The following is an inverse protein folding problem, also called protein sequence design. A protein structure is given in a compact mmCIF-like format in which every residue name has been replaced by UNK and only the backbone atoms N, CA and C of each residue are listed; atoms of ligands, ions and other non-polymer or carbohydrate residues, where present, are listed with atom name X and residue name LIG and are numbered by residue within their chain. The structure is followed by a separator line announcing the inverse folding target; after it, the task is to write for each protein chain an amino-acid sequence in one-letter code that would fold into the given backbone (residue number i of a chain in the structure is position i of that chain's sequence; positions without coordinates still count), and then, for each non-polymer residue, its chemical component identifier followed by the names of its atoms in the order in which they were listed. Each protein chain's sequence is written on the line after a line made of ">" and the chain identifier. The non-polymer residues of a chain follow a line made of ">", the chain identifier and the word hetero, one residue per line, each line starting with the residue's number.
data_IF_695264871184
#
_entry.id   IF_695264871184
#
_cell.length_a   1.000
_cell.length_b   1.000
_cell.length_c   1.000
_cell.angle_alpha   90.00
_cell.angle_beta   90.00
_cell.angle_gamma   90.00
#
_symmetry.space_group_name_H-M   'P 1'
#
loop_
_entity.id
_entity.type
_entity.pdbx_description
1 polymer ?
#
# COMPACT_ATOMS: atom_id res chain seq x y z
N UNK A 1 6.76 -27.34 -1.82
CA UNK A 1 7.39 -26.77 -3.07
C UNK A 1 7.72 -25.20 -2.93
N UNK A 2 8.78 -24.68 -2.66
CA UNK A 2 9.55 -23.02 -2.41
C UNK A 2 9.09 -22.67 -3.56
N UNK A 3 7.50 -21.56 -4.19
CA UNK A 3 7.22 -21.10 -5.26
C UNK A 3 8.44 -19.85 -4.87
N UNK A 4 9.20 -19.60 -5.97
CA UNK A 4 10.04 -18.53 -6.13
C UNK A 4 9.17 -17.12 -6.04
N UNK A 5 7.96 -16.79 -6.75
CA UNK A 5 7.40 -15.65 -6.76
C UNK A 5 6.48 -15.82 -5.89
N UNK A 6 6.11 -14.86 -5.28
CA UNK A 6 4.13 -14.38 -5.06
C UNK A 6 3.01 -15.09 -5.81
N UNK A 7 3.08 -14.21 -7.11
CA UNK A 7 1.90 -14.18 -7.82
C UNK A 7 3.06 -14.16 -9.21
N UNK A 8 3.35 -15.75 -9.76
CA UNK A 8 3.90 -16.24 -10.51
C UNK A 8 3.62 -15.60 -12.02
N UNK A 9 2.39 -15.48 -12.41
CA UNK A 9 1.88 -14.94 -13.72
C UNK A 9 2.16 -13.54 -13.78
N UNK A 10 2.16 -12.96 -12.93
CA UNK A 10 2.07 -11.18 -12.71
C UNK A 10 3.86 -11.20 -12.64
N UNK A 11 4.21 -11.28 -11.76
CA UNK A 11 5.91 -11.01 -11.56
C UNK A 11 6.69 -11.53 -12.94
N UNK A 12 6.49 -12.40 -13.93
CA UNK A 12 7.13 -13.54 -14.84
C UNK A 12 6.55 -12.41 -15.86
N UNK A 13 5.17 -11.97 -16.19
CA UNK A 13 4.64 -11.38 -17.13
C UNK A 13 5.45 -10.43 -18.40
N UNK A 14 5.36 -11.00 -19.41
CA UNK A 14 6.19 -10.35 -20.56
C UNK A 14 5.47 -8.88 -20.34
N UNK A 15 7.36 -7.96 -21.39
CA UNK A 15 6.85 -6.24 -21.49
C UNK A 15 5.13 -6.23 -21.76
N UNK A 16 5.17 -6.84 -23.00
CA UNK A 16 4.24 -6.28 -23.86
C UNK A 16 2.86 -6.57 -22.81
N UNK A 17 2.55 -7.98 -22.41
CA UNK A 17 1.07 -8.16 -21.84
C UNK A 17 1.49 -6.95 -20.36
N UNK A 18 2.27 -7.08 -19.97
CA UNK A 18 2.12 -6.19 -18.72
C UNK A 18 2.20 -4.45 -18.88
N UNK A 19 2.30 -3.93 -20.39
CA UNK A 19 2.03 -2.75 -20.90
C UNK A 19 0.60 -2.72 -21.07
N UNK A 20 -0.07 -3.74 -22.00
CA UNK A 20 -1.39 -4.01 -22.13
C UNK A 20 -2.58 -3.82 -20.57
N UNK A 21 -2.03 -4.58 -19.49
CA UNK A 21 -2.47 -4.25 -18.35
C UNK A 21 -2.13 -2.92 -17.60
N UNK A 22 -1.38 -2.37 -17.68
CA UNK A 22 -0.90 -1.29 -17.41
C UNK A 22 -1.75 0.23 -18.29
N UNK A 23 -2.19 -0.47 -19.66
CA UNK A 23 -3.20 0.71 -20.29
C UNK A 23 -4.65 0.14 -19.55
N UNK A 24 -4.90 -0.59 -19.55
CA UNK A 24 -6.39 -1.07 -18.85
C UNK A 24 -6.49 -0.77 -17.89
N UNK A 25 -5.36 -1.11 -17.17
CA UNK A 25 -5.89 -0.46 -15.66
C UNK A 25 -6.10 1.12 -15.48
N UNK A 26 -5.29 2.05 -16.50
CA UNK A 26 -5.06 3.25 -15.77
C UNK A 26 -6.16 3.99 -16.67
N UNK A 27 -6.84 3.53 -18.07
CA UNK A 27 -8.21 3.62 -18.27
C UNK A 27 -9.51 3.23 -17.33
N UNK A 28 -9.41 2.39 -16.39
CA UNK A 28 -10.16 2.25 -15.34
C UNK A 28 -10.04 3.22 -14.26
N UNK A 29 -8.93 3.51 -14.33
CA UNK A 29 -8.47 4.56 -13.02
C UNK A 29 -9.07 5.78 -13.29
N UNK A 30 -8.81 6.55 -14.29
CA UNK A 30 -9.73 7.47 -15.12
C UNK A 30 -11.27 7.76 -15.00
N UNK A 31 -11.83 6.52 -15.39
CA UNK A 31 -13.02 6.50 -15.76
C UNK A 31 -13.45 6.59 -14.32
N UNK A 32 -13.04 6.29 -13.13
CA UNK A 32 -13.57 5.91 -12.05
C UNK A 32 -13.37 7.21 -10.76
N UNK A 33 -11.56 7.88 -11.27
CA UNK A 33 -11.63 9.13 -10.65
C UNK A 33 -12.37 10.47 -11.36
N UNK A 34 -12.90 10.29 -12.31
CA UNK A 34 -13.72 11.55 -12.93
C UNK A 34 -15.54 11.53 -12.12
N UNK A 35 -15.45 10.59 -11.34
CA UNK A 35 -16.23 10.79 -10.21
C UNK A 35 -16.29 11.37 -9.32
N UNK A 36 -14.96 11.59 -9.05
CA UNK A 36 -14.76 12.63 -7.61
C UNK A 36 -14.89 14.06 -8.09
N UNK A 37 -15.28 14.83 -7.29
CA UNK A 37 -15.53 16.26 -7.41
C UNK A 37 -14.28 17.19 -7.90
N UNK A 38 -13.34 16.81 -7.74
CA UNK A 38 -11.79 17.11 -8.10
C UNK A 38 -11.26 16.82 -9.39
N UNK A 39 -11.24 15.71 -9.60
CA UNK A 39 -11.03 14.86 -10.79
C UNK A 39 -12.33 15.04 -11.67
N UNK A 40 -13.27 15.16 -11.67
CA UNK A 40 -14.60 15.77 -12.95
C UNK A 40 -14.04 17.30 -13.34
N UNK A 41 -13.55 17.89 -12.45
CA UNK A 41 -13.31 19.63 -12.89
C UNK A 41 -12.43 19.41 -13.84
N UNK A 42 -11.19 18.78 -13.59
CA UNK A 42 -9.98 18.99 -13.96
C UNK A 42 -9.79 18.10 -14.85
N UNK A 43 -10.35 17.00 -15.66
CA UNK A 43 -10.86 15.78 -16.42
C UNK A 43 -11.50 16.91 -17.53
N UNK A 44 -12.91 17.67 -17.06
CA UNK A 44 -13.09 18.20 -17.86
C UNK A 44 -12.62 19.38 -18.55
N UNK A 45 -11.94 20.16 -18.14
CA UNK A 45 -10.75 21.70 -18.26
C UNK A 45 -9.91 20.83 -19.25
N UNK A 46 -9.38 19.56 -19.50
CA UNK A 46 -8.37 18.93 -20.15
C UNK A 46 -8.87 18.00 -21.14
N UNK A 47 -10.22 18.10 -20.85
CA UNK A 47 -10.65 17.12 -22.49
C UNK A 47 -10.52 15.46 -22.21
N UNK A 48 -10.20 15.29 -21.00
CA UNK A 48 -9.56 13.78 -20.20
C UNK A 48 -10.58 12.57 -20.19
N UNK A 49 -10.89 11.71 -20.71
CA UNK A 49 -11.49 10.39 -20.62
C UNK A 49 -10.74 9.44 -20.86
N UNK A 50 -11.63 8.26 -20.45
CA UNK A 50 -10.70 6.88 -20.63
C UNK A 50 -10.49 6.42 -21.75
N UNK A 51 -11.27 7.25 -22.77
CA UNK A 51 -11.05 7.15 -24.51
C UNK A 51 -9.80 7.74 -25.04
N UNK A 52 -9.56 8.73 -24.37
CA UNK A 52 -8.72 9.84 -24.85
C UNK A 52 -7.27 8.96 -24.61
N UNK A 53 -7.48 8.28 -23.55
CA UNK A 53 -5.76 7.34 -23.35
C UNK A 53 -6.11 6.24 -24.66
N UNK A 54 -5.09 6.25 -25.84
CA UNK A 54 -4.91 5.30 -26.49
C UNK A 54 -3.49 4.27 -25.89
N UNK A 55 -2.49 4.92 -25.03
CA UNK A 55 -1.50 4.48 -24.78
C UNK A 55 -1.01 4.61 -23.55
N UNK A 56 0.29 4.20 -23.00
CA UNK A 56 0.66 4.39 -21.97
C UNK A 56 1.50 5.75 -21.79
N UNK A 57 1.49 6.47 -23.06
CA UNK A 57 2.51 7.72 -22.97
C UNK A 57 1.35 8.94 -22.76
N UNK A 58 0.38 8.42 -23.02
CA UNK A 58 -0.95 9.49 -23.15
C UNK A 58 -1.26 10.04 -21.48
N UNK A 59 -0.68 9.14 -20.81
CA UNK A 59 -0.72 9.81 -19.08
C UNK A 59 -0.28 10.80 -19.15
N UNK A 60 0.65 11.40 -19.57
CA UNK A 60 1.23 13.09 -19.96
C UNK A 60 -0.03 13.85 -19.96
N UNK A 61 -1.04 13.69 -20.65
CA UNK A 61 -2.15 14.37 -21.03
C UNK A 61 -2.82 14.77 -19.23
N UNK A 62 -2.08 13.93 -18.39
CA UNK A 62 -3.13 14.31 -17.12
C UNK A 62 -2.29 14.89 -16.22
N UNK A 63 -2.97 16.28 -15.66
CA UNK A 63 -2.22 17.40 -14.74
C UNK A 63 -1.53 16.60 -13.57
N UNK A 64 -0.96 17.29 -12.79
CA UNK A 64 -0.31 16.42 -11.46
C UNK A 64 -0.85 16.99 -9.99
N UNK A 65 -1.41 15.56 -9.93
CA UNK A 65 -2.13 16.41 -8.55
C UNK A 65 -1.39 16.73 -6.97
N UNK A 66 -1.50 17.44 -6.69
CA UNK A 66 -0.41 18.16 -5.45
C UNK A 66 -0.78 17.90 -4.10
N UNK A 67 -0.07 17.83 -3.08
CA UNK A 67 -0.87 18.57 -1.68
C UNK A 67 -1.30 19.15 -1.47
N UNK A 68 -1.06 20.53 -1.87
CA UNK A 68 -2.17 21.77 -2.24
C UNK A 68 -3.45 21.41 -2.50
N UNK A 69 -3.65 21.13 -4.04
CA UNK A 69 -4.96 19.94 -4.25
C UNK A 69 -5.79 18.89 -3.28
N UNK A 70 -5.10 18.89 -2.54
CA UNK A 70 -5.22 17.62 -1.86
C UNK A 70 -6.12 18.55 -0.73
N UNK A 71 -5.10 19.04 0.02
CA UNK A 71 -5.69 20.48 1.14
C UNK A 71 -6.88 21.23 0.74
N UNK A 72 -7.42 21.77 -0.96
CA UNK A 72 -7.80 22.39 -1.24
C UNK A 72 -9.30 22.03 -1.08
N UNK A 73 -9.07 20.64 -1.41
CA UNK A 73 -10.54 19.66 -1.62
C UNK A 73 -10.77 18.97 -0.24
N UNK A 74 -9.84 19.30 0.85
CA UNK A 74 -10.22 18.86 2.12
C UNK A 74 -12.11 18.57 2.43
N UNK A 75 -12.27 17.77 2.87
CA UNK A 75 -11.91 16.43 3.69
C UNK A 75 -12.07 15.31 2.42
N UNK A 76 -13.13 15.36 1.38
CA UNK A 76 -13.38 14.44 0.34
C UNK A 76 -13.84 14.73 -0.88
N UNK A 77 -12.90 15.58 -1.17
CA UNK A 77 -12.97 16.28 -2.65
C UNK A 77 -12.34 15.40 -3.55
N UNK A 78 -10.89 14.44 -3.69
CA UNK A 78 -10.58 13.35 -4.02
C UNK A 78 -11.45 11.84 -3.75
N UNK A 79 -12.50 12.00 -3.29
CA UNK A 79 -13.02 10.44 -3.37
C UNK A 79 -13.57 9.76 -4.36
N UNK A 80 -13.14 8.77 -5.05
CA UNK A 80 -14.26 8.85 -6.47
C UNK A 80 -15.17 7.58 -6.25
N UNK A 81 -15.86 7.34 -4.81
CA UNK A 81 -16.52 6.67 -4.84
C UNK A 81 -17.64 6.58 -4.05
N UNK A 82 -19.09 6.33 -3.53
CA UNK A 82 -19.51 6.11 -2.10
C UNK A 82 -18.85 5.91 -1.19
N UNK A 83 -18.45 6.95 -0.19
CA UNK A 83 -17.72 6.61 0.90
C UNK A 83 -18.86 6.03 2.08
N UNK A 84 -20.02 6.32 1.69
CA UNK A 84 -20.81 5.62 2.78
C UNK A 84 -21.16 4.39 2.81
N UNK A 85 -21.34 4.01 1.65
CA UNK A 85 -21.71 2.70 0.54
C UNK A 85 -20.39 1.39 0.90
N UNK A 86 -19.20 2.66 -0.24
CA UNK A 86 -18.05 1.92 -0.09
C UNK A 86 -16.95 2.27 0.59
N UNK A 87 -16.66 2.81 1.37
CA UNK A 87 -15.92 3.29 2.56
C UNK A 87 -15.54 2.58 3.65
N UNK A 88 -14.67 1.42 4.23
CA UNK A 88 -14.49 0.75 4.97
C UNK A 88 -13.57 1.64 6.13
N UNK A 89 -12.53 2.66 5.80
CA UNK A 89 -11.29 2.85 6.56
C UNK A 89 -10.72 4.18 5.89
N UNK A 90 -10.23 4.86 6.72
CA UNK A 90 -9.67 6.06 6.92
C UNK A 90 -8.52 6.52 7.17
N UNK A 91 -7.57 6.73 6.68
CA UNK A 91 -6.06 7.09 7.35
C UNK A 91 -6.16 8.42 6.82
N UNK A 92 -4.65 8.60 7.44
CA UNK A 92 -4.48 10.28 7.79
C UNK A 92 -3.05 10.37 7.82
N UNK A 93 -2.35 11.67 7.00
CA UNK A 93 -1.40 11.66 7.04
C UNK A 93 -0.94 12.38 8.49
N UNK A 94 -0.24 13.02 8.72
CA UNK A 94 0.58 13.25 10.55
C UNK A 94 0.01 14.70 10.07
N UNK A 95 -0.06 15.13 9.36
CA UNK A 95 -0.22 16.76 9.76
C UNK A 95 0.63 17.61 9.85
N UNK A 96 1.93 17.06 10.17
CA UNK A 96 3.01 18.24 11.16
C UNK A 96 3.33 19.35 9.93
N UNK A 97 2.50 19.42 8.98
CA UNK A 97 2.81 21.03 7.76
C UNK A 97 1.66 21.58 7.72
N UNK A 98 0.09 21.34 8.22
CA UNK A 98 -0.96 22.05 8.40
C UNK A 98 -1.74 20.82 8.26
N UNK A 99 -2.96 21.18 7.68
CA UNK A 99 -4.20 20.13 7.24
C UNK A 99 -4.05 19.11 6.74
N UNK A 100 -4.45 17.89 7.97
CA UNK A 100 -4.09 16.25 7.41
C UNK A 100 -4.99 16.44 6.23
N UNK A 101 -4.31 14.85 5.08
CA UNK A 101 -4.30 14.73 3.74
C UNK A 101 -5.63 13.25 4.49
N UNK A 102 -6.40 13.23 4.40
CA UNK A 102 -7.41 12.02 4.34
C UNK A 102 -7.45 10.96 3.24
N UNK A 103 -7.52 9.97 3.37
CA UNK A 103 -7.80 9.17 2.16
C UNK A 103 -8.70 7.80 2.64
N UNK A 104 -9.67 7.78 1.85
CA UNK A 104 -10.82 6.82 2.25
C UNK A 104 -10.35 5.31 1.83
N UNK A 105 -10.60 4.44 2.24
CA UNK A 105 -10.17 2.96 1.52
C UNK A 105 -11.29 1.90 1.27
N UNK A 106 -11.38 1.37 -0.02
CA UNK A 106 -12.66 0.46 0.09
C UNK A 106 -11.86 -0.93 0.48
N UNK A 107 -12.95 -2.03 0.60
CA UNK A 107 -12.33 -3.53 0.68
C UNK A 107 -11.37 -3.84 -0.06
N UNK A 108 -11.16 -3.54 -1.69
CA UNK A 108 -10.73 -4.12 -2.57
C UNK A 108 -9.35 -3.10 -2.55
N UNK A 109 -9.50 -2.02 -2.13
CA UNK A 109 -7.88 -1.18 -2.18
C UNK A 109 -7.35 -1.81 -0.91
N UNK A 110 -8.05 -2.12 0.43
CA UNK A 110 -7.13 -2.92 1.60
C UNK A 110 -6.56 -3.61 1.33
N UNK A 111 -7.74 -4.84 0.49
CA UNK A 111 -6.98 -6.10 -0.14
C UNK A 111 -5.66 -6.27 -1.01
N UNK A 112 -6.51 -5.09 -2.05
CA UNK A 112 -4.96 -4.94 -3.00
C UNK A 112 -3.66 -4.37 -2.12
N UNK A 113 -3.91 -3.43 -1.39
CA UNK A 113 -2.34 -3.29 -0.53
C UNK A 113 -1.90 -4.30 0.35
N UNK A 114 -3.01 -4.96 0.85
CA UNK A 114 -2.66 -6.38 2.06
C UNK A 114 -1.61 -7.53 0.83
N UNK A 115 -1.96 -7.69 0.12
CA UNK A 115 -1.40 -8.48 -1.43
C UNK A 115 -0.56 -7.61 -1.74
N UNK A 116 0.14 -6.23 -2.31
CA UNK A 116 1.46 -5.87 -2.33
C UNK A 116 2.00 -5.67 -1.33
N UNK A 117 1.90 -5.58 -0.31
CA UNK A 117 2.63 -5.71 1.32
C UNK A 117 3.30 -7.47 1.29
N UNK A 118 2.47 -8.51 0.99
CA UNK A 118 2.63 -9.65 1.03
C UNK A 118 3.47 -9.67 0.17
N UNK A 119 3.59 -9.50 -1.19
CA UNK A 119 4.87 -9.48 -2.57
C UNK A 119 5.67 -8.83 -1.69
N UNK A 120 5.74 -8.20 -1.28
CA UNK A 120 6.91 -7.32 -0.69
C UNK A 120 7.97 -7.97 -0.03
N UNK A 121 7.17 -8.57 1.08
CA UNK A 121 7.26 -9.38 1.88
C UNK A 121 8.07 -10.62 1.64
N UNK A 122 7.74 -11.30 0.66
CA UNK A 122 7.76 -12.71 0.08
C UNK A 122 9.18 -12.39 -0.96
N UNK A 123 9.57 -11.76 -1.80
CA UNK A 123 10.72 -10.65 -2.25
C UNK A 123 11.31 -10.34 -1.11
N UNK A 124 11.51 -10.34 -0.06
CA UNK A 124 12.84 -9.96 0.96
C UNK A 124 12.72 -11.54 1.62
N UNK A 125 12.26 -12.73 0.95
CA UNK A 125 12.33 -14.02 1.50
C UNK A 125 11.62 -14.49 2.79
N UNK A 126 10.57 -13.59 3.44
CA UNK A 126 10.10 -14.09 4.46
C UNK A 126 8.71 -15.08 3.96
N UNK A 127 8.76 -16.19 4.36
CA UNK A 127 8.11 -17.84 3.91
C UNK A 127 7.24 -17.80 5.29
N UNK A 128 6.27 -18.99 5.04
CA UNK A 128 4.90 -19.34 5.81
C UNK A 128 5.33 -19.85 6.90
N UNK A 129 6.80 -20.61 7.16
CA UNK A 129 7.43 -20.82 8.37
C UNK A 129 7.85 -19.65 9.54
N UNK A 130 8.12 -18.50 8.66
CA UNK A 130 9.12 -17.43 9.27
C UNK A 130 7.81 -16.75 10.26
N UNK A 131 8.05 -16.11 11.82
CA UNK A 131 7.40 -15.30 12.08
C UNK A 131 7.75 -13.83 11.68
N UNK A 132 6.73 -12.93 11.52
CA UNK A 132 6.36 -11.63 11.29
C UNK A 132 6.42 -10.74 12.50
N UNK A 133 7.24 -9.97 12.94
CA UNK A 133 6.87 -9.26 13.98
C UNK A 133 6.49 -7.49 13.56
N UNK A 134 5.53 -7.40 14.01
CA UNK A 134 5.25 -5.66 13.72
C UNK A 134 4.81 -4.93 15.03
N UNK A 135 6.30 -3.96 15.01
CA UNK A 135 6.32 -3.35 16.09
C UNK A 135 5.64 -1.80 15.49
N UNK A 136 4.98 -1.84 14.43
CA UNK A 136 4.40 -0.23 14.34
C UNK A 136 3.90 -0.10 15.37
N UNK A 137 3.16 1.68 15.62
CA UNK A 137 1.86 1.87 16.16
C UNK A 137 0.79 1.85 15.02
N UNK A 138 -0.31 1.26 15.85
CA UNK A 138 -1.47 1.84 15.30
C UNK A 138 -2.24 2.74 15.32
N UNK A 139 -3.06 3.57 14.38
CA UNK A 139 -3.72 4.28 14.21
C UNK A 139 -4.00 4.88 12.73
N UNK A 140 -4.39 6.25 12.72
CA UNK A 140 -5.05 6.68 11.73
C UNK A 140 -3.57 6.65 10.26
N UNK A 141 -1.97 6.39 11.04
CA UNK A 141 -1.22 6.66 9.70
C UNK A 141 -1.34 5.04 9.06
N UNK A 142 -0.51 5.40 7.78
CA UNK A 142 -0.76 4.00 6.78
C UNK A 142 0.24 2.87 7.34
N UNK A 143 1.19 2.88 7.63
CA UNK A 143 2.37 2.06 7.74
C UNK A 143 2.45 1.07 8.56
N UNK A 144 1.52 0.56 9.59
CA UNK A 144 1.58 -0.31 11.19
C UNK A 144 0.87 -1.44 10.23
N UNK A 145 -0.82 -0.74 9.80
CA UNK A 145 -1.74 -1.71 9.39
C UNK A 145 -1.55 -2.51 7.71
N UNK A 146 -0.95 -1.76 7.16
CA UNK A 146 -0.19 -2.29 5.72
C UNK A 146 0.50 -3.43 6.10
N UNK A 147 1.31 -3.57 6.92
CA UNK A 147 2.37 -4.16 6.90
C UNK A 147 1.68 -5.66 7.92
N UNK A 148 0.90 -5.26 8.96
CA UNK A 148 -0.15 -5.71 9.65
C UNK A 148 -1.10 -7.11 8.28
N UNK A 149 -1.96 -6.29 7.63
CA UNK A 149 -2.72 -7.24 6.81
C UNK A 149 -1.47 -7.73 5.60
N UNK A 150 -0.83 -7.15 5.31
CA UNK A 150 -0.06 -7.97 4.48
C UNK A 150 0.77 -9.36 4.57
N UNK A 151 0.99 -9.28 5.96
CA UNK A 151 1.81 -10.63 6.65
C UNK A 151 0.93 -11.66 7.35
N UNK A 152 -0.50 -11.18 7.43
CA UNK A 152 -1.36 -12.18 7.67
C UNK A 152 -2.18 -13.00 6.43
N UNK A 153 -1.57 -12.63 5.27
CA UNK A 153 -1.90 -13.20 4.20
C UNK A 153 -1.41 -14.27 4.03
N UNK A 154 0.11 -14.98 4.85
CA UNK A 154 0.61 -16.15 4.28
C UNK A 154 1.33 -16.11 5.92
N UNK A 155 1.84 -15.58 6.73
CA UNK A 155 2.71 -15.17 7.61
C UNK A 155 2.40 -15.63 8.70
N UNK A 156 3.16 -15.98 9.88
CA UNK A 156 2.56 -16.05 11.24
C UNK A 156 2.87 -14.38 11.50
N UNK A 157 2.07 -13.73 11.87
CA UNK A 157 1.76 -12.35 12.62
C UNK A 157 2.38 -12.54 14.86
N UNK A 158 3.54 -12.04 14.94
CA UNK A 158 3.49 -11.32 15.94
C UNK A 158 2.92 -9.78 16.12
N UNK A 159 1.75 -9.89 16.35
CA UNK A 159 1.55 -8.05 16.84
C UNK A 159 1.63 -7.69 17.90
N UNK A 160 2.16 -6.39 18.16
CA UNK A 160 3.21 -6.44 19.51
C UNK A 160 3.15 -4.83 19.89
N UNK A 161 2.81 -4.22 20.91
CA UNK A 161 2.72 -2.61 21.45
C UNK A 161 3.73 -2.63 21.90
N UNK A 162 4.02 -0.77 22.40
CA UNK A 162 5.60 -0.76 22.57
C UNK A 162 6.05 -1.42 24.19
N UNK A 163 5.15 -1.94 24.62
CA UNK A 163 4.91 -2.09 26.42
C UNK A 163 5.44 -3.65 26.39
N UNK A 164 5.20 -4.18 25.31
CA UNK A 164 5.66 -5.93 25.08
C UNK A 164 7.16 -6.20 24.45
N UNK A 165 7.54 -5.31 23.88
CA UNK A 165 8.58 -5.47 23.26
C UNK A 165 9.99 -6.52 24.42
N UNK A 166 9.76 -6.17 25.46
CA UNK A 166 10.84 -6.77 26.45
C UNK A 166 10.24 -8.56 26.36
N UNK A 167 9.18 -8.51 26.42
CA UNK A 167 8.63 -10.11 26.25
C UNK A 167 8.33 -11.10 24.74
N UNK A 168 8.84 -10.14 24.23
CA UNK A 168 8.47 -10.82 22.82
C UNK A 168 9.71 -11.51 22.55
N UNK A 169 11.18 -10.61 22.74
CA UNK A 169 12.50 -11.12 22.77
C UNK A 169 12.95 -12.16 23.02
N UNK A 170 12.18 -12.73 24.56
CA UNK A 170 12.43 -13.97 24.91
C UNK A 170 11.64 -15.04 24.55
N UNK A 171 10.32 -14.92 24.01
CA UNK A 171 9.73 -15.99 23.05
C UNK A 171 10.82 -16.17 21.47
N UNK A 172 11.24 -15.23 21.37
CA UNK A 172 11.92 -14.95 19.74
C UNK A 172 12.99 -16.10 19.49
N UNK A 173 13.28 -17.10 19.84
CA UNK A 173 14.38 -17.88 19.38
C UNK A 173 14.30 -18.44 17.75
N UNK A 174 12.87 -18.19 17.31
CA UNK A 174 12.57 -18.30 15.99
C UNK A 174 11.94 -16.87 14.95
N UNK A 175 12.24 -15.76 15.77
CA UNK A 175 11.90 -14.60 15.06
C UNK A 175 12.96 -14.51 14.10
N UNK A 176 12.69 -14.11 12.31
CA UNK A 176 13.43 -13.67 11.30
C UNK A 176 13.52 -12.29 11.19
N UNK A 177 12.19 -11.39 11.47
CA UNK A 177 11.84 -10.39 10.47
C UNK A 177 11.14 -9.78 12.00
N UNK A 178 12.09 -8.73 12.00
CA UNK A 178 11.30 -7.00 13.03
C UNK A 178 11.41 -5.89 12.30
N UNK A 179 10.06 -5.47 12.33
CA UNK A 179 9.70 -4.16 11.77
C UNK A 179 9.78 -3.15 12.41
N UNK A 180 11.25 -2.40 12.71
CA UNK A 180 11.12 -1.19 12.97
C UNK A 180 11.26 0.41 12.22
N UNK A 181 10.44 1.07 12.73
CA UNK A 181 10.93 2.65 11.63
C UNK A 181 12.57 3.06 11.43
N UNK A 182 13.18 2.34 12.54
CA UNK A 182 14.53 2.90 12.83
C UNK A 182 15.93 1.84 12.75
N UNK A 183 15.15 0.54 13.04
CA UNK A 183 16.47 -0.41 13.34
C UNK A 183 16.15 -1.93 11.76
N UNK A 184 15.52 -1.36 10.80
CA UNK A 184 15.72 -2.71 10.12
C UNK A 184 17.08 -3.06 9.75
N UNK A 185 18.25 -2.99 9.77
CA UNK A 185 19.49 -3.04 9.56
C UNK A 185 20.70 -3.60 10.69
N UNK A 186 19.89 -3.68 11.82
CA UNK A 186 20.89 -3.57 12.82
C UNK A 186 21.11 -5.39 13.38
N UNK A 187 19.76 -6.23 13.14
CA UNK A 187 19.63 -7.54 13.68
C UNK A 187 20.32 -8.57 13.18
N UNK A 188 20.17 -8.44 11.32
CA UNK A 188 20.88 -9.45 10.75
C UNK A 188 22.46 -9.71 10.47
N UNK A 189 23.12 -8.55 11.17
CA UNK A 189 24.43 -8.25 11.85
C UNK A 189 24.90 -9.14 12.93
N UNK A 190 23.97 -9.08 14.05
CA UNK A 190 24.38 -9.73 15.53
C UNK A 190 24.31 -11.06 15.56
N UNK A 191 23.17 -11.77 14.76
CA UNK A 191 22.52 -13.23 14.99
C UNK A 191 23.86 -14.36 14.11
N UNK A 192 24.66 -13.33 13.21
CA UNK A 192 25.82 -14.31 12.48
C UNK A 192 26.85 -14.44 12.99
N UNK A 193 27.08 -14.09 14.47
CA UNK A 193 28.07 -13.68 15.10
C UNK A 193 28.50 -14.67 16.44
N UNK A 194 27.04 -15.43 16.48
CA UNK A 194 26.72 -16.45 17.53
C UNK A 194 26.29 -17.48 17.63
N UNK A 195 26.45 -18.31 16.00
CA UNK A 195 26.05 -19.77 15.95
C UNK A 195 27.66 -20.27 15.63
#
# INVERSE_FOLDING_TARGET
>A
MNNKYWEEDIETMSREKLQELQLQRLKKTISIAANSPYYKKVFQEHNITADSIQNLKDIRKIPFTTKADMRATYPFGLVSGNMQEDGVRIHSSSGTTGTPTLIVHSQHDLDSWANLVARCLYMVGIRKTDVFQNSSGYGMFTGGLGFQYGAERQFLLLPETVSDRLNSLLISKQLRFMLFPAMLFAWQKSFKKKV
#
